data_IF_149735100541
#
_entry.id   IF_149735100541
#
_cell.length_a   1.000
_cell.length_b   1.000
_cell.length_c   1.000
_cell.angle_alpha   90.00
_cell.angle_beta   90.00
_cell.angle_gamma   90.00
#
_symmetry.space_group_name_H-M   'P 1'
#
loop_
_entity.id
_entity.type
_entity.pdbx_description
1 polymer ?
#
# COMPACT_ATOMS: atom_id res chain seq x y z
N UNK A 1 -24.20 -65.56 3.82
CA UNK A 1 -24.91 -65.34 2.41
C UNK A 1 -26.57 -64.48 3.34
N UNK A 2 -26.22 -63.76 2.69
CA UNK A 2 -26.78 -62.52 1.75
C UNK A 2 -25.52 -61.24 1.71
N UNK A 3 -25.18 -61.05 0.78
CA UNK A 3 -24.71 -60.03 -0.60
C UNK A 3 -26.20 -59.56 -0.88
N UNK A 4 -25.78 -58.36 -1.01
CA UNK A 4 -25.84 -57.26 -2.10
C UNK A 4 -24.89 -55.64 -1.85
N UNK A 5 -24.33 -55.31 -2.06
CA UNK A 5 -23.97 -54.52 -3.66
C UNK A 5 -24.61 -52.89 -3.60
N UNK A 6 -24.03 -52.14 -4.27
CA UNK A 6 -24.02 -50.54 -4.64
C UNK A 6 -22.76 -50.01 -3.87
N UNK A 7 -21.76 -49.72 -4.50
CA UNK A 7 -21.83 -48.24 -6.10
C UNK A 7 -21.51 -47.08 -5.34
N UNK A 8 -20.65 -46.44 -5.62
CA UNK A 8 -20.17 -44.98 -5.35
C UNK A 8 -18.33 -44.77 -5.60
N UNK A 9 -18.19 -44.61 -6.89
CA UNK A 9 -17.88 -43.12 -7.67
C UNK A 9 -16.41 -42.76 -6.93
N UNK A 10 -15.96 -42.75 -8.05
CA UNK A 10 -14.84 -41.89 -8.47
C UNK A 10 -13.84 -41.33 -7.75
N UNK A 11 -12.53 -41.80 -7.75
CA UNK A 11 -11.86 -40.78 -6.92
C UNK A 11 -11.47 -40.27 -8.63
N UNK A 12 -11.92 -39.01 -8.60
CA UNK A 12 -11.50 -37.86 -9.75
C UNK A 12 -9.86 -37.64 -9.21
N UNK A 13 -8.90 -37.90 -9.83
CA UNK A 13 -7.58 -37.09 -9.45
C UNK A 13 -7.66 -35.85 -10.19
N UNK A 14 -7.77 -34.83 -9.08
CA UNK A 14 -7.93 -33.39 -9.35
C UNK A 14 -6.60 -33.15 -9.61
N UNK A 15 -6.16 -33.04 -10.98
CA UNK A 15 -5.36 -32.32 -11.49
C UNK A 15 -5.25 -30.79 -11.25
N UNK A 16 -4.84 -30.47 -9.99
CA UNK A 16 -4.74 -29.07 -9.48
C UNK A 16 -3.71 -28.18 -10.77
N UNK A 17 -4.57 -27.60 -11.19
CA UNK A 17 -4.06 -26.36 -11.94
C UNK A 17 -3.07 -25.49 -11.10
N UNK A 18 -2.01 -25.76 -11.61
CA UNK A 18 -0.64 -25.09 -11.05
C UNK A 18 -1.09 -23.55 -11.68
N UNK A 19 -2.01 -23.00 -11.01
CA UNK A 19 -0.92 -21.18 -10.87
C UNK A 19 0.20 -21.32 -9.44
N UNK A 20 0.76 -21.17 -10.09
CA UNK A 20 2.00 -22.08 -9.38
C UNK A 20 1.77 -20.76 -7.78
N UNK A 21 2.30 -21.88 -7.39
CA UNK A 21 2.65 -21.41 -5.94
C UNK A 21 3.51 -20.20 -5.65
N UNK A 22 4.20 -19.92 -6.63
CA UNK A 22 5.10 -18.96 -6.92
C UNK A 22 4.31 -17.39 -7.74
N UNK A 23 3.18 -17.81 -7.84
CA UNK A 23 2.17 -16.47 -8.00
C UNK A 23 2.09 -16.26 -6.91
N UNK A 24 1.68 -17.02 -6.21
CA UNK A 24 0.91 -16.65 -4.74
C UNK A 24 1.86 -15.78 -3.82
N UNK A 25 2.77 -16.78 -3.86
CA UNK A 25 4.00 -16.20 -2.88
C UNK A 25 4.39 -14.55 -3.39
N UNK A 26 4.86 -14.28 -4.86
CA UNK A 26 4.99 -12.98 -5.15
C UNK A 26 3.96 -11.82 -4.90
N UNK A 27 2.39 -12.49 -4.84
CA UNK A 27 1.45 -11.35 -4.37
C UNK A 27 1.55 -11.28 -3.15
N UNK A 28 1.93 -12.07 -2.30
CA UNK A 28 1.62 -12.33 -0.63
C UNK A 28 3.16 -11.14 -0.83
N UNK A 29 3.81 -11.38 -1.13
CA UNK A 29 5.06 -10.77 -0.56
C UNK A 29 4.99 -9.39 -0.83
N UNK A 30 4.76 -9.19 -2.38
CA UNK A 30 4.32 -7.74 -2.88
C UNK A 30 3.22 -6.84 -1.34
N UNK A 31 2.39 -7.64 -1.06
CA UNK A 31 1.06 -7.13 -0.26
C UNK A 31 1.42 -7.04 1.11
N UNK A 32 2.62 -8.11 1.77
CA UNK A 32 3.71 -7.90 3.03
C UNK A 32 4.58 -6.72 3.08
N UNK A 33 5.18 -6.03 1.67
CA UNK A 33 5.93 -5.29 1.54
C UNK A 33 5.43 -3.50 2.66
N UNK A 34 6.65 -3.12 2.97
CA UNK A 34 6.88 -1.79 3.68
C UNK A 34 6.71 -0.83 3.05
N UNK A 35 6.00 0.23 3.71
CA UNK A 35 5.84 1.39 2.54
C UNK A 35 6.48 2.54 3.12
N UNK A 36 6.93 3.91 2.55
CA UNK A 36 7.05 4.93 3.33
C UNK A 36 6.80 5.20 3.04
N UNK A 37 5.93 6.72 2.88
CA UNK A 37 4.99 7.75 1.83
C UNK A 37 5.56 9.30 2.75
N UNK A 38 6.23 10.04 2.16
CA UNK A 38 6.59 11.75 2.23
C UNK A 38 6.00 12.74 1.38
N UNK A 39 5.26 13.43 2.02
CA UNK A 39 4.82 14.46 1.37
C UNK A 39 5.65 16.05 1.60
N UNK A 40 6.14 16.65 0.24
CA UNK A 40 6.55 17.94 1.05
C UNK A 40 6.00 18.98 0.82
N UNK A 41 6.53 20.29 0.64
CA UNK A 41 5.97 21.42 0.92
C UNK A 41 5.19 21.96 -0.60
N UNK A 42 4.16 22.43 -0.88
CA UNK A 42 3.49 23.13 -1.58
C UNK A 42 4.28 24.08 -2.37
N UNK A 43 4.58 23.81 -3.43
CA UNK A 43 5.05 24.92 -4.70
C UNK A 43 4.25 25.92 -4.93
N UNK A 44 4.88 27.32 -5.22
CA UNK A 44 4.18 28.42 -5.56
C UNK A 44 2.82 28.70 -6.13
N UNK A 45 3.07 27.31 -7.11
CA UNK A 45 1.77 27.22 -7.80
C UNK A 45 0.77 26.13 -7.53
N UNK A 46 0.95 25.74 -5.94
CA UNK A 46 0.18 24.35 -5.23
C UNK A 46 0.17 23.17 -5.30
N UNK A 47 1.08 22.65 -6.43
CA UNK A 47 1.62 21.66 -6.61
C UNK A 47 2.47 20.95 -5.10
N UNK A 48 1.97 19.85 -4.85
CA UNK A 48 2.46 19.25 -3.34
C UNK A 48 3.63 17.96 -4.44
N UNK A 49 4.79 17.89 -4.16
CA UNK A 49 5.37 16.64 -4.38
C UNK A 49 4.87 15.59 -3.27
N UNK A 50 5.11 14.51 -3.99
CA UNK A 50 4.62 13.12 -2.94
C UNK A 50 5.45 11.99 -3.10
N UNK A 51 5.97 11.36 -2.88
CA UNK A 51 6.97 10.21 -2.55
C UNK A 51 6.06 9.06 -2.12
N UNK A 52 6.15 7.49 -2.78
CA UNK A 52 5.70 6.53 -1.89
C UNK A 52 7.07 5.94 -2.70
N UNK A 53 8.07 4.99 -1.68
CA UNK A 53 8.71 4.00 -1.65
C UNK A 53 8.00 2.65 -1.05
N UNK A 54 8.26 1.55 -1.95
CA UNK A 54 7.95 0.08 -1.45
C UNK A 54 8.69 -0.43 -1.47
N UNK A 55 9.45 -1.32 -0.16
CA UNK A 55 10.14 -2.56 -0.25
C UNK A 55 9.87 -3.89 0.16
N UNK A 56 11.01 -4.62 -0.01
CA UNK A 56 10.51 -5.83 -0.63
C UNK A 56 11.05 -6.49 0.86
N UNK A 57 10.73 -7.54 1.19
CA UNK A 57 10.42 -7.94 2.73
C UNK A 57 11.50 -8.56 2.98
N UNK A 58 11.64 -9.38 1.95
CA UNK A 58 13.01 -10.57 2.09
C UNK A 58 14.29 -10.00 2.07
N UNK A 59 14.67 -8.82 0.71
CA UNK A 59 15.66 -7.94 0.00
C UNK A 59 16.37 -7.22 0.64
N UNK A 60 14.86 -6.09 1.63
CA UNK A 60 15.21 -5.07 1.90
C UNK A 60 15.69 -3.76 0.96
N UNK A 61 15.22 -3.93 -0.01
CA UNK A 61 15.22 -3.01 -1.56
C UNK A 61 14.16 -2.58 -1.84
N UNK A 62 13.79 -1.20 -2.30
CA UNK A 62 12.72 -0.27 -2.97
C UNK A 62 12.66 -1.08 -4.07
N UNK A 63 11.18 -2.15 -3.87
CA UNK A 63 10.72 -2.51 -5.11
C UNK A 63 9.67 -1.84 -6.04
N UNK A 64 9.08 -0.95 -5.40
CA UNK A 64 8.40 0.15 -6.23
C UNK A 64 8.67 1.94 -5.92
N UNK A 65 8.50 2.46 -6.98
CA UNK A 65 8.56 3.74 -6.51
C UNK A 65 7.60 4.62 -7.10
N UNK A 66 6.50 5.13 -6.40
CA UNK A 66 6.17 6.07 -7.06
C UNK A 66 6.22 7.56 -6.45
N UNK A 67 6.36 9.04 -7.25
CA UNK A 67 6.72 9.83 -7.48
C UNK A 67 5.76 11.02 -8.32
N UNK A 68 5.30 12.22 -7.60
CA UNK A 68 4.52 13.01 -8.86
C UNK A 68 4.26 14.21 -7.75
N UNK A 69 3.99 15.11 -8.30
CA UNK A 69 3.38 16.32 -7.89
C UNK A 69 1.81 16.67 -8.04
N UNK A 70 1.28 16.50 -6.21
CA UNK A 70 -0.10 16.37 -6.49
C UNK A 70 -0.65 17.76 -6.33
N UNK A 71 -2.12 18.53 -6.78
CA UNK A 71 -2.73 19.89 -7.31
C UNK A 71 -3.76 19.36 -5.99
N UNK A 72 -4.77 20.49 -5.35
CA UNK A 72 -5.66 20.39 -4.84
C UNK A 72 -7.14 19.90 -5.50
N UNK A 73 -6.84 19.65 -6.39
CA UNK A 73 -7.69 18.98 -7.72
C UNK A 73 -7.39 17.39 -7.51
N UNK A 74 -5.78 16.88 -6.74
CA UNK A 74 -5.79 15.43 -7.00
C UNK A 74 -5.51 14.96 -8.58
N UNK A 75 -5.10 16.09 -9.38
CA UNK A 75 -4.49 16.09 -10.40
C UNK A 75 -2.60 15.80 -10.68
N UNK A 76 -2.18 15.04 -11.59
CA UNK A 76 -0.75 14.42 -11.79
C UNK A 76 -0.20 15.69 -12.49
N UNK A 77 0.87 16.70 -11.77
CA UNK A 77 1.99 17.28 -12.69
C UNK A 77 2.61 16.27 -13.80
N UNK A 78 2.35 15.59 -13.91
CA UNK A 78 3.12 14.13 -14.64
C UNK A 78 1.97 14.04 -15.88
N UNK A 79 0.98 14.19 -15.66
CA UNK A 79 -0.18 14.00 -16.62
C UNK A 79 -0.82 15.15 -17.03
N UNK A 80 -0.11 16.25 -16.88
CA UNK A 80 -0.57 17.81 -17.61
C UNK A 80 0.10 17.67 -18.68
N UNK A 81 -0.63 17.55 -19.67
CA UNK A 81 -0.22 17.64 -21.30
C UNK A 81 0.60 19.18 -21.46
N UNK A 82 -0.24 19.77 -21.15
CA UNK A 82 -0.07 21.51 -21.11
C UNK A 82 0.72 22.02 -20.81
N UNK A 83 1.74 21.79 -19.07
CA UNK A 83 2.54 21.94 -18.40
C UNK A 83 3.69 21.10 -18.91
N UNK A 84 3.31 19.96 -19.39
CA UNK A 84 4.70 18.65 -19.67
C UNK A 84 5.03 19.37 -21.29
N UNK A 85 4.75 19.59 -22.09
CA UNK A 85 4.74 20.04 -23.74
C UNK A 85 5.31 21.79 -23.33
N UNK A 86 4.87 22.01 -22.46
CA UNK A 86 5.51 23.90 -22.18
C UNK A 86 6.87 23.78 -22.07
N UNK A 87 7.13 22.63 -20.98
CA UNK A 87 8.69 22.30 -20.01
C UNK A 87 9.35 21.87 -21.32
N UNK A 88 9.19 20.92 -22.14
CA UNK A 88 9.90 20.59 -22.67
C UNK A 88 10.50 21.51 -23.24
N UNK A 89 9.34 22.06 -24.42
CA UNK A 89 9.81 23.39 -25.12
C UNK A 89 10.98 24.32 -24.96
N UNK A 90 10.37 24.62 -23.61
CA UNK A 90 11.57 25.72 -22.55
C UNK A 90 12.95 24.90 -22.22
N UNK A 91 13.05 23.39 -21.62
CA UNK A 91 14.25 23.08 -21.00
C UNK A 91 14.96 21.91 -21.95
N UNK A 92 13.94 21.15 -23.02
CA UNK A 92 14.45 20.26 -23.22
C UNK A 92 14.25 18.97 -22.29
N UNK A 93 13.26 18.45 -21.79
CA UNK A 93 12.54 17.55 -20.93
C UNK A 93 11.35 17.98 -20.55
N UNK A 94 10.56 16.84 -20.13
CA UNK A 94 9.16 17.07 -19.49
C UNK A 94 9.29 16.22 -17.92
N UNK A 95 8.01 17.26 -16.98
CA UNK A 95 8.24 16.45 -15.51
C UNK A 95 7.81 15.17 -15.61
N UNK A 96 6.93 14.67 -16.32
CA UNK A 96 6.87 12.89 -16.90
C UNK A 96 8.07 12.35 -16.73
N UNK A 97 8.86 13.20 -17.97
CA UNK A 97 9.62 12.30 -18.50
C UNK A 97 10.91 12.05 -17.41
N UNK A 98 11.12 13.11 -16.44
CA UNK A 98 12.11 13.61 -15.46
C UNK A 98 11.75 12.54 -14.31
N UNK A 99 10.10 12.52 -13.87
CA UNK A 99 9.90 11.93 -12.94
C UNK A 99 9.97 10.27 -13.14
N UNK A 100 9.78 9.86 -14.29
CA UNK A 100 9.59 8.41 -14.77
C UNK A 100 11.22 8.09 -14.80
N UNK A 101 12.50 8.84 -15.26
CA UNK A 101 13.71 8.65 -15.16
C UNK A 101 13.64 8.60 -13.75
N UNK A 102 13.69 9.29 -13.00
CA UNK A 102 14.18 9.85 -11.61
C UNK A 102 13.86 8.54 -10.92
N UNK A 103 12.67 7.82 -11.30
CA UNK A 103 12.07 6.63 -9.90
C UNK A 103 12.96 5.37 -10.68
N UNK A 104 13.20 5.22 -11.92
CA UNK A 104 14.08 4.33 -12.66
C UNK A 104 15.38 3.92 -12.42
N UNK A 105 15.91 5.30 -11.86
CA UNK A 105 17.30 5.27 -11.37
C UNK A 105 17.47 4.91 -9.97
N UNK A 106 16.37 4.97 -9.41
CA UNK A 106 16.21 4.96 -7.71
C UNK A 106 15.96 3.55 -7.51
N UNK A 107 15.40 2.80 -7.91
CA UNK A 107 14.88 1.37 -8.22
C UNK A 107 16.01 0.87 -8.51
N UNK A 108 17.01 1.17 -9.50
CA UNK A 108 18.48 0.24 -10.42
C UNK A 108 19.38 1.05 -9.28
N UNK A 109 19.79 2.32 -8.54
CA UNK A 109 20.78 2.51 -7.89
C UNK A 109 20.42 2.12 -6.03
N UNK A 110 19.31 1.99 -6.09
CA UNK A 110 18.93 1.59 -4.29
C UNK A 110 19.50 2.47 -3.21
N UNK A 111 20.14 3.56 -3.81
CA UNK A 111 20.82 4.98 -3.09
C UNK A 111 20.51 6.21 -3.52
N UNK A 112 20.16 7.20 -2.54
CA UNK A 112 19.82 8.37 -3.42
C UNK A 112 21.00 9.43 -3.58
N UNK A 113 22.04 9.10 -3.02
CA UNK A 113 23.29 10.09 -3.25
C UNK A 113 23.73 9.33 -4.72
N UNK A 114 23.42 8.47 -5.12
CA UNK A 114 23.85 7.93 -6.57
C UNK A 114 23.09 8.26 -7.86
N UNK A 115 22.02 8.88 -7.46
CA UNK A 115 20.99 9.59 -8.65
C UNK A 115 21.12 10.65 -9.16
N UNK A 116 21.15 10.46 -10.47
CA UNK A 116 21.28 11.49 -11.71
C UNK A 116 20.90 12.73 -11.37
N UNK A 117 20.72 14.21 -11.51
CA UNK A 117 19.98 15.19 -12.22
C UNK A 117 19.95 14.86 -13.59
N UNK A 118 18.31 15.04 -13.59
CA UNK A 118 17.28 15.48 -15.15
C UNK A 118 17.88 16.86 -15.49
N UNK A 119 18.50 16.82 -16.70
CA UNK A 119 18.85 18.33 -17.06
C UNK A 119 17.41 18.89 -17.65
N UNK A 120 17.36 20.08 -17.19
CA UNK A 120 16.40 20.77 -17.84
C UNK A 120 14.96 20.57 -16.34
N UNK A 121 15.24 19.80 -15.62
CA UNK A 121 14.54 19.60 -14.77
C UNK A 121 15.65 19.23 -12.77
N UNK A 122 16.04 20.33 -13.03
CA UNK A 122 17.00 20.10 -11.63
C UNK A 122 16.53 20.45 -10.46
N UNK A 123 15.11 21.29 -10.33
CA UNK A 123 14.64 21.11 -9.15
C UNK A 123 13.77 19.47 -9.14
N UNK A 124 12.87 19.63 -9.85
CA UNK A 124 12.03 18.03 -9.59
C UNK A 124 13.30 16.98 -8.97
N UNK A 125 14.57 16.98 -9.71
CA UNK A 125 15.91 16.03 -9.13
C UNK A 125 16.27 16.08 -7.64
N UNK A 126 16.84 17.44 -7.23
CA UNK A 126 16.74 17.67 -5.84
C UNK A 126 15.87 17.59 -5.10
N UNK A 127 14.65 17.59 -5.22
CA UNK A 127 13.20 17.39 -4.80
C UNK A 127 13.17 15.95 -4.08
N UNK A 128 13.42 15.32 -5.00
CA UNK A 128 13.43 13.72 -5.48
C UNK A 128 14.69 13.00 -4.73
N UNK A 129 15.66 13.54 -4.78
CA UNK A 129 17.36 12.85 -4.41
C UNK A 129 16.39 13.20 -2.68
N UNK A 130 16.22 14.23 -2.00
CA UNK A 130 16.18 14.73 -0.62
C UNK A 130 14.89 13.60 -0.19
N UNK A 131 13.52 13.45 -0.95
CA UNK A 131 12.68 13.27 -0.40
C UNK A 131 13.30 11.47 -0.46
N UNK A 132 14.31 10.79 -1.44
CA UNK A 132 14.42 9.82 -1.23
C UNK A 132 15.29 9.62 -0.09
N UNK A 133 16.31 10.52 -0.01
CA UNK A 133 17.34 10.24 0.80
C UNK A 133 16.32 9.67 2.51
N UNK A 134 15.55 11.01 2.25
CA UNK A 134 14.44 10.75 3.81
C UNK A 134 13.86 9.33 4.13
N UNK A 135 12.86 9.26 3.23
CA UNK A 135 12.61 7.64 2.62
C UNK A 135 12.93 6.45 2.91
N UNK A 136 14.22 6.64 2.88
CA UNK A 136 15.76 5.65 2.92
C UNK A 136 15.82 5.18 4.08
N UNK A 137 15.96 6.53 5.03
CA UNK A 137 16.21 6.80 6.55
C UNK A 137 15.23 6.32 7.28
N UNK A 138 13.48 6.67 6.79
CA UNK A 138 12.46 5.90 6.89
C UNK A 138 12.50 4.85 7.51
N UNK A 139 12.34 4.29 6.72
CA UNK A 139 12.95 2.58 6.40
C UNK A 139 14.01 2.12 7.23
N UNK A 140 14.88 2.41 6.91
CA UNK A 140 15.70 1.93 8.22
C UNK A 140 15.31 2.23 9.64
N UNK A 141 14.72 3.06 10.21
CA UNK A 141 14.31 3.48 11.49
C UNK A 141 12.89 2.55 11.90
N UNK A 142 12.72 1.90 10.57
CA UNK A 142 11.72 1.11 10.90
C UNK A 142 10.10 1.74 10.99
N UNK A 143 10.11 2.82 10.59
CA UNK A 143 9.19 4.52 10.04
C UNK A 143 8.29 3.65 9.01
N UNK A 144 7.29 2.66 9.10
CA UNK A 144 6.86 1.45 7.80
C UNK A 144 5.47 1.65 7.86
N UNK A 145 4.59 1.83 6.92
CA UNK A 145 3.16 1.05 6.82
C UNK A 145 3.30 0.05 6.11
N UNK A 146 2.34 -0.90 6.01
CA UNK A 146 1.42 -2.30 5.83
C UNK A 146 1.50 -1.97 3.62
N UNK A 147 2.16 -2.50 2.95
CA UNK A 147 1.49 -2.13 1.85
C UNK A 147 0.05 -3.06 1.37
N UNK A 148 -0.92 -2.24 1.03
CA UNK A 148 -1.84 -2.75 0.39
C UNK A 148 -2.25 -2.91 -1.09
N UNK A 149 -1.04 -3.27 -1.94
CA UNK A 149 -0.89 -3.42 -3.54
C UNK A 149 -1.80 -4.70 -3.89
N UNK A 150 -3.21 -4.32 -4.71
CA UNK A 150 -3.58 -5.57 -5.12
C UNK A 150 -4.94 -6.11 -4.21
N UNK A 151 -5.63 -5.05 -3.19
CA UNK A 151 -7.15 -5.03 -2.61
C UNK A 151 -8.33 -4.43 -3.16
N UNK A 152 -8.17 -4.08 -4.42
CA UNK A 152 -8.91 -3.45 -4.92
C UNK A 152 -9.84 -2.00 -4.26
N UNK A 153 -9.47 -1.15 -5.25
CA UNK A 153 -10.40 0.55 -5.06
C UNK A 153 -9.68 1.31 -4.30
N UNK A 154 -8.26 1.02 -4.13
CA UNK A 154 -7.72 1.98 -3.35
C UNK A 154 -6.75 3.92 -3.47
N UNK A 155 -7.67 4.39 -4.33
CA UNK A 155 -7.96 5.54 -4.95
C UNK A 155 -9.17 5.86 -4.08
N UNK A 156 -10.68 5.34 -3.82
CA UNK A 156 -11.18 5.54 -3.22
C UNK A 156 -11.27 5.29 -1.44
N UNK A 157 -10.31 4.48 -1.29
CA UNK A 157 -9.61 4.29 0.54
C UNK A 157 -8.99 5.20 0.62
N UNK A 158 -8.38 5.92 -0.02
CA UNK A 158 -6.89 6.61 0.36
C UNK A 158 -7.73 7.96 0.04
N UNK A 159 -9.14 8.38 -0.79
CA UNK A 159 -10.48 9.34 -0.35
C UNK A 159 -10.34 9.56 1.00
N UNK A 160 -11.19 8.40 1.20
CA UNK A 160 -11.88 8.58 2.59
C UNK A 160 -10.79 8.54 4.09
N UNK A 161 -9.70 7.68 3.81
CA UNK A 161 -8.76 7.92 4.96
C UNK A 161 -8.74 9.21 5.22
N UNK A 162 -8.34 10.17 4.09
CA UNK A 162 -8.04 11.65 4.26
C UNK A 162 -9.44 12.29 4.67
N UNK A 163 -10.62 11.82 4.38
CA UNK A 163 -11.98 12.77 4.83
C UNK A 163 -11.93 12.08 6.13
N UNK A 164 -11.30 10.72 6.58
CA UNK A 164 -11.32 10.22 8.37
C UNK A 164 -10.32 10.99 9.49
N UNK A 165 -9.34 11.53 8.72
CA UNK A 165 -8.40 12.13 9.45
C UNK A 165 -8.58 13.68 9.86
N UNK A 166 -9.90 13.93 8.93
CA UNK A 166 -10.47 15.37 10.02
C UNK A 166 -11.32 15.54 11.15
N UNK A 167 -11.34 14.44 11.48
CA UNK A 167 -11.98 13.99 13.26
C UNK A 167 -10.61 13.44 13.99
N UNK A 168 -9.53 14.23 13.96
CA UNK A 168 -8.66 13.85 15.16
C UNK A 168 -9.26 14.28 16.84
N UNK A 169 -9.35 13.58 17.55
CA UNK A 169 -9.89 14.44 19.39
C UNK A 169 -8.39 13.85 19.48
N UNK A 170 -8.64 14.72 20.51
CA UNK A 170 -7.45 14.92 20.90
C UNK A 170 -6.56 14.15 22.14
N UNK A 171 -5.35 13.45 22.12
CA UNK A 171 -5.52 12.83 23.46
C UNK A 171 -4.75 11.07 23.44
N UNK A 172 -4.19 10.67 23.15
CA UNK A 172 -3.44 9.49 23.06
C UNK A 172 -3.63 8.49 24.37
N UNK A 173 -3.52 6.93 23.50
CA UNK A 173 -3.20 6.06 24.02
C UNK A 173 -3.81 4.69 23.27
N UNK A 174 -2.83 3.99 23.18
CA UNK A 174 -2.55 2.76 22.45
C UNK A 174 -3.68 1.94 23.31
N UNK A 175 -4.79 1.19 22.79
CA UNK A 175 -5.51 0.11 23.38
C UNK A 175 -5.32 -1.15 22.21
N UNK A 176 -4.90 -2.42 22.56
CA UNK A 176 -4.41 -3.55 22.07
C UNK A 176 -6.09 -4.19 22.22
N UNK A 177 -6.92 -4.27 20.40
CA UNK A 177 -7.63 -4.96 20.54
C UNK A 177 -7.42 -6.48 20.07
N UNK A 178 -7.77 -7.03 20.81
CA UNK A 178 -7.74 -8.68 20.77
C UNK A 178 -8.54 -9.30 19.56
N UNK A 179 -8.56 -10.01 18.52
CA UNK A 179 -9.00 -10.94 17.96
C UNK A 179 -10.10 -11.68 18.30
N UNK A 180 -11.52 -11.71 18.55
CA UNK A 180 -12.59 -11.91 18.65
C UNK A 180 -13.20 -12.85 17.45
N UNK A 181 -12.93 -13.95 16.61
CA UNK A 181 -13.97 -14.78 16.30
C UNK A 181 -15.01 -15.33 16.58
N UNK A 182 -16.34 -15.07 16.16
CA UNK A 182 -17.60 -15.50 16.26
C UNK A 182 -18.37 -15.64 15.77
N UNK A 183 -18.09 -16.55 14.42
CA UNK A 183 -18.83 -18.08 14.25
C UNK A 183 -20.57 -18.32 14.90
N UNK A 184 -22.23 -18.71 14.17
CA UNK A 184 -22.75 -19.04 13.97
C UNK A 184 -23.12 -19.78 14.81
N UNK A 185 -24.45 -19.94 15.35
CA UNK A 185 -25.26 -21.33 15.69
C UNK A 185 -26.61 -21.34 16.75
N UNK A 186 -27.68 -21.78 16.51
CA UNK A 186 -29.11 -21.46 16.78
C UNK A 186 -29.25 -21.60 18.10
N UNK A 187 -30.05 -21.26 18.52
CA UNK A 187 -31.56 -21.51 19.17
C UNK A 187 -31.72 -23.13 20.06
N UNK A 188 -32.11 -22.39 21.47
CA UNK A 188 -32.87 -23.69 21.58
C UNK A 188 -33.52 -23.29 23.15
N UNK A 189 -35.12 -23.59 23.42
CA UNK A 189 -36.01 -22.72 24.79
C UNK A 189 -35.92 -23.49 25.33
N UNK A 190 -36.36 -22.68 26.93
CA UNK A 190 -37.08 -24.03 27.97
C UNK A 190 -36.47 -23.42 29.47
N UNK A 191 -37.32 -23.57 30.34
CA UNK A 191 -37.90 -23.43 31.68
C UNK A 191 -37.02 -22.79 32.70
N UNK A 192 -37.78 -22.19 33.33
CA UNK A 192 -37.85 -21.71 35.16
C UNK A 192 -38.40 -22.88 35.84
N UNK A 193 -37.47 -22.63 36.73
CA UNK A 193 -37.67 -23.62 38.64
C UNK A 193 -37.31 -22.63 39.34
N UNK A 194 -37.27 -22.94 40.70
CA UNK A 194 -37.54 -21.74 41.86
C UNK A 194 -37.17 -22.52 42.77
N UNK A 195 -36.14 -21.72 43.92
CA UNK A 195 -36.23 -22.52 45.36
C UNK A 195 -34.98 -23.16 45.66
N UNK A 196 -34.63 -23.25 46.98
CA UNK A 196 -34.91 -22.04 47.86
C UNK A 196 -33.06 -21.99 48.73
N UNK A 197 -32.82 -21.41 49.62
CA UNK A 197 -31.57 -21.44 50.52
C UNK A 197 -32.15 -20.02 51.50
N UNK A 198 -33.13 -20.14 52.76
CA UNK A 198 -32.70 -19.95 54.53
C UNK A 198 -31.47 -19.58 54.65
N UNK A 199 -31.88 -18.96 55.83
CA UNK A 199 -30.55 -18.28 56.85
C UNK A 199 -31.50 -17.16 57.94
N UNK A 200 -31.85 -17.13 59.02
CA UNK A 200 -32.21 -16.40 60.02
C UNK A 200 -32.72 -15.49 59.95
#
# INVERSE_FOLDING_TARGET
MKLFMVLCATLVLFTGCDKTTRDVKNTNEMREGQVVEIEGEADQYGWIPHLRLTFDNEDKTVSEVYFDYINDESEKKSQDDEYNATMQEKTGTSAKFAMENLREQLLNVQRAEDLNVVTGATQTSKEFVEMSAKALQYYAEGKTSANNYGQGNDITEAVERGKASTELKPGGDLEKDTIGTQHHTEKSEGAKVIFPGTGA
#
